data_IF_941477919534
#
_entry.id   IF_941477919534
#
_cell.length_a   1.000
_cell.length_b   1.000
_cell.length_c   1.000
_cell.angle_alpha   90.00
_cell.angle_beta   90.00
_cell.angle_gamma   90.00
#
_symmetry.space_group_name_H-M   'P 1'
#
loop_
_entity.id
_entity.type
_entity.pdbx_description
1 polymer ?
#
# COMPACT_ATOMS: atom_id res chain seq x y z
N UNK A 1 -40.01 -51.85 40.42
CA UNK A 1 -40.01 -52.64 39.47
C UNK A 1 -39.12 -51.88 38.24
N UNK A 2 -37.62 -52.42 38.28
CA UNK A 2 -36.75 -52.34 37.20
C UNK A 2 -36.89 -51.30 36.10
N UNK A 3 -35.61 -50.75 36.02
CA UNK A 3 -34.41 -49.79 34.88
C UNK A 3 -34.66 -50.23 33.58
N UNK A 4 -34.39 -49.24 32.48
CA UNK A 4 -32.60 -48.93 32.47
C UNK A 4 -32.46 -47.87 32.11
N UNK A 5 -31.51 -47.06 31.67
CA UNK A 5 -31.03 -45.66 31.71
C UNK A 5 -30.49 -46.16 30.11
N UNK A 6 -30.60 -44.48 29.65
CA UNK A 6 -29.99 -44.45 28.34
C UNK A 6 -29.08 -43.54 27.88
N UNK A 7 -28.10 -43.58 27.65
CA UNK A 7 -26.17 -42.83 27.06
C UNK A 7 -26.90 -41.95 25.97
N UNK A 8 -27.23 -40.84 25.46
CA UNK A 8 -26.69 -39.82 24.76
C UNK A 8 -25.68 -38.82 25.01
N UNK A 9 -24.29 -39.44 24.92
CA UNK A 9 -23.53 -38.40 24.58
C UNK A 9 -23.60 -37.44 23.40
N UNK A 10 -23.61 -36.06 23.74
CA UNK A 10 -23.33 -34.94 22.91
C UNK A 10 -22.43 -34.59 22.47
N UNK A 11 -21.39 -34.37 21.83
CA UNK A 11 -20.21 -33.82 21.10
C UNK A 11 -20.24 -32.39 21.92
N UNK A 12 -18.98 -31.48 22.19
CA UNK A 12 -18.24 -30.54 21.93
C UNK A 12 -18.99 -29.85 20.60
N UNK A 13 -19.29 -28.08 21.28
CA UNK A 13 -18.66 -27.08 20.38
C UNK A 13 -17.98 -26.05 21.97
N UNK A 14 -17.18 -25.90 22.09
CA UNK A 14 -16.36 -25.13 22.49
C UNK A 14 -16.17 -23.95 21.79
N UNK A 15 -17.26 -23.05 22.25
CA UNK A 15 -17.22 -21.38 21.39
C UNK A 15 -16.06 -20.52 22.22
N UNK A 16 -14.65 -21.38 21.87
CA UNK A 16 -13.52 -20.15 22.24
C UNK A 16 -13.99 -18.86 21.25
N UNK A 17 -14.40 -18.18 21.37
CA UNK A 17 -14.33 -16.77 20.78
C UNK A 17 -12.80 -16.36 20.39
N UNK A 18 -12.15 -16.43 19.83
CA UNK A 18 -10.57 -15.66 20.13
C UNK A 18 -11.49 -13.96 19.02
N UNK A 19 -11.39 -13.70 20.45
CA UNK A 19 -11.42 -11.75 20.22
C UNK A 19 -9.28 -11.95 19.62
N UNK A 20 -9.65 -11.74 18.17
CA UNK A 20 -8.47 -11.27 17.72
C UNK A 20 -8.45 -9.55 18.13
N UNK A 21 -7.90 -9.47 18.83
CA UNK A 21 -6.73 -7.80 19.43
C UNK A 21 -6.42 -7.80 18.23
N UNK A 22 -6.59 -6.98 16.80
CA UNK A 22 -5.51 -6.38 15.91
C UNK A 22 -5.11 -5.48 16.82
N UNK A 23 -3.88 -5.89 17.63
CA UNK A 23 -3.09 -4.80 18.21
C UNK A 23 -2.88 -3.87 16.88
N UNK A 24 -3.39 -2.35 17.45
CA UNK A 24 -3.12 -1.16 16.56
C UNK A 24 -1.52 -0.95 16.64
N UNK A 25 -0.61 -1.01 15.90
CA UNK A 25 0.42 -0.48 15.82
C UNK A 25 0.66 0.79 15.39
N UNK A 26 0.74 1.62 17.01
CA UNK A 26 0.96 3.24 17.06
C UNK A 26 1.85 3.72 16.25
N UNK A 27 1.67 4.40 15.44
CA UNK A 27 2.67 5.59 14.57
C UNK A 27 3.96 5.67 15.16
N UNK A 28 5.05 5.59 14.87
CA UNK A 28 6.38 5.76 15.60
C UNK A 28 6.37 7.21 15.04
N UNK A 29 7.07 7.47 16.56
CA UNK A 29 6.95 9.07 16.50
C UNK A 29 8.29 9.72 16.95
N UNK A 30 8.23 11.15 16.78
CA UNK A 30 9.98 11.43 17.28
C UNK A 30 10.46 10.56 18.66
N UNK A 31 9.68 10.89 19.69
CA UNK A 31 9.93 10.36 21.22
C UNK A 31 9.96 9.09 21.10
N UNK A 32 9.60 8.38 19.91
CA UNK A 32 9.89 6.67 19.68
C UNK A 32 10.92 6.74 19.46
N UNK A 33 11.58 7.33 18.36
CA UNK A 33 12.94 6.90 17.72
C UNK A 33 13.63 7.45 18.76
N UNK A 34 14.08 8.48 19.37
CA UNK A 34 14.23 9.13 20.56
C UNK A 34 15.02 7.64 21.68
N UNK A 35 13.53 7.14 21.87
CA UNK A 35 13.91 6.29 22.69
C UNK A 35 14.77 4.87 22.08
N UNK A 36 13.91 4.89 21.21
CA UNK A 36 15.14 3.17 20.63
C UNK A 36 16.39 3.95 20.62
N UNK A 37 17.28 5.13 20.05
CA UNK A 37 18.29 5.86 20.20
C UNK A 37 18.62 5.33 21.57
N UNK A 38 18.48 5.91 22.91
CA UNK A 38 19.00 6.07 24.14
C UNK A 38 18.87 4.39 24.82
N UNK A 39 17.89 3.47 24.10
CA UNK A 39 18.27 2.09 24.36
C UNK A 39 19.05 1.44 23.84
N UNK A 40 20.10 2.11 22.97
CA UNK A 40 21.21 1.31 22.49
C UNK A 40 20.89 0.50 21.31
N UNK A 41 19.74 0.86 20.29
CA UNK A 41 19.36 0.29 19.37
C UNK A 41 20.33 0.22 18.18
N UNK A 42 20.84 -0.47 17.52
CA UNK A 42 21.82 -0.14 16.30
C UNK A 42 21.21 0.90 15.25
N UNK A 43 21.30 1.83 14.76
CA UNK A 43 20.93 2.91 13.82
C UNK A 43 20.27 1.96 12.14
N UNK A 44 20.96 0.92 11.67
CA UNK A 44 20.84 0.38 11.19
C UNK A 44 19.38 -0.77 11.48
N UNK A 45 18.68 -0.56 12.45
CA UNK A 45 17.59 -1.01 13.10
C UNK A 45 16.21 -0.30 13.19
N UNK A 46 16.88 0.52 13.70
CA UNK A 46 15.90 2.09 13.95
C UNK A 46 15.42 2.37 12.26
N UNK A 47 16.86 2.49 11.61
CA UNK A 47 16.22 2.84 9.93
C UNK A 47 14.84 2.01 9.32
N UNK A 48 15.31 0.51 9.64
CA UNK A 48 14.43 -0.42 8.94
C UNK A 48 13.22 0.02 9.48
N UNK A 49 12.90 -0.23 11.14
CA UNK A 49 11.67 0.28 11.90
C UNK A 49 11.09 1.59 11.32
N UNK A 50 11.31 2.42 11.11
CA UNK A 50 11.01 3.58 10.38
C UNK A 50 10.67 3.32 9.01
N UNK A 51 11.28 2.94 8.60
CA UNK A 51 10.70 2.20 6.82
C UNK A 51 9.65 1.08 6.72
N UNK A 52 9.37 0.65 7.80
CA UNK A 52 8.42 -0.40 7.95
C UNK A 52 7.30 -0.53 8.66
N UNK A 53 7.40 0.55 9.40
CA UNK A 53 6.32 1.11 9.93
C UNK A 53 5.77 2.47 10.15
N UNK A 54 4.20 2.35 9.98
CA UNK A 54 3.91 3.41 9.95
C UNK A 54 4.14 4.80 10.94
N UNK A 55 4.72 5.77 10.51
CA UNK A 55 5.20 6.95 11.27
C UNK A 55 4.35 8.27 10.56
N UNK A 56 5.00 9.02 11.97
CA UNK A 56 4.44 10.81 11.92
C UNK A 56 5.72 11.13 12.64
N UNK A 57 6.53 11.90 11.94
CA UNK A 57 7.68 12.30 12.39
C UNK A 57 7.65 13.65 11.85
N UNK A 58 7.85 14.52 12.73
CA UNK A 58 7.74 16.15 12.89
C UNK A 58 9.38 16.71 12.60
N UNK A 59 9.60 17.06 10.82
CA UNK A 59 10.87 17.27 10.80
C UNK A 59 10.93 18.50 10.52
N UNK A 60 10.02 19.74 10.83
CA UNK A 60 11.04 21.11 11.35
C UNK A 60 11.91 21.07 12.07
N UNK A 61 12.52 22.20 11.92
CA UNK A 61 14.06 22.99 12.24
C UNK A 61 14.18 22.53 13.86
N UNK A 62 13.18 22.85 14.30
CA UNK A 62 13.68 22.59 16.18
C UNK A 62 13.64 21.39 16.47
N UNK A 63 12.32 20.59 15.52
CA UNK A 63 12.30 18.74 15.82
C UNK A 63 13.74 18.34 15.71
N UNK A 64 14.62 18.94 13.73
CA UNK A 64 15.72 17.85 13.64
C UNK A 64 16.67 18.43 14.80
N UNK A 65 16.83 19.24 15.32
CA UNK A 65 17.65 19.93 16.12
C UNK A 65 17.53 19.10 17.70
N UNK A 66 16.21 18.80 17.91
CA UNK A 66 16.24 17.85 19.18
C UNK A 66 16.60 16.47 18.93
N UNK A 67 16.24 15.66 18.00
CA UNK A 67 16.85 14.18 17.14
C UNK A 67 18.09 14.52 17.40
N UNK A 68 19.01 15.70 16.96
CA UNK A 68 20.61 15.68 16.64
C UNK A 68 21.18 15.53 18.36
N UNK A 69 20.60 16.77 19.48
CA UNK A 69 20.85 16.78 20.68
C UNK A 69 20.43 15.56 21.27
N UNK A 70 19.76 14.79 21.18
CA UNK A 70 19.11 13.31 21.79
C UNK A 70 20.03 12.34 21.41
N UNK A 71 20.78 12.58 20.40
CA UNK A 71 21.97 11.31 20.12
C UNK A 71 21.63 10.64 18.90
N UNK A 72 20.52 11.15 18.08
CA UNK A 72 19.92 10.23 17.02
C UNK A 72 20.74 10.44 16.12
N UNK A 73 21.43 9.07 15.49
CA UNK A 73 22.24 9.07 14.31
C UNK A 73 21.72 9.93 13.12
N UNK A 74 22.94 10.13 12.61
CA UNK A 74 21.99 11.15 11.07
C UNK A 74 21.58 10.67 9.79
N UNK A 75 21.90 9.17 9.96
CA UNK A 75 20.96 8.16 9.23
C UNK A 75 19.72 7.88 9.33
N UNK A 76 19.42 8.10 10.92
CA UNK A 76 17.92 7.97 11.60
C UNK A 76 17.21 8.97 11.20
N UNK A 77 17.90 10.36 11.03
CA UNK A 77 17.21 11.62 11.34
C UNK A 77 16.81 11.45 9.74
N UNK A 78 18.23 11.14 8.72
CA UNK A 78 17.55 10.84 7.09
C UNK A 78 16.23 10.27 6.57
N UNK A 79 16.57 8.95 7.13
CA UNK A 79 15.13 8.24 7.36
C UNK A 79 13.71 8.43 7.51
N UNK A 80 13.99 9.34 8.61
CA UNK A 80 12.85 10.07 9.11
C UNK A 80 12.08 11.16 8.39
N UNK A 81 13.33 12.39 7.98
CA UNK A 81 12.79 12.80 7.22
C UNK A 81 12.80 12.68 5.33
N UNK A 82 13.04 11.49 5.19
CA UNK A 82 12.69 11.13 4.02
C UNK A 82 11.67 9.98 3.96
N UNK A 83 11.16 10.09 5.26
CA UNK A 83 9.90 9.21 5.36
C UNK A 83 8.89 9.63 4.43
N UNK A 84 8.07 8.78 3.72
CA UNK A 84 6.68 10.10 3.23
C UNK A 84 5.73 10.34 4.00
N UNK A 85 6.22 11.43 5.02
CA UNK A 85 4.98 11.94 6.37
C UNK A 85 3.23 11.89 5.14
N UNK A 86 2.52 10.55 4.98
CA UNK A 86 1.50 10.58 4.30
C UNK A 86 1.31 11.70 3.97
N UNK A 87 2.22 12.50 2.81
CA UNK A 87 2.25 13.54 2.26
C UNK A 87 1.06 14.12 1.72
N UNK A 88 -0.20 14.83 2.30
CA UNK A 88 -1.22 14.96 1.44
C UNK A 88 -1.59 14.40 0.21
N UNK A 89 -1.87 12.70 0.43
CA UNK A 89 -2.08 11.97 -0.44
C UNK A 89 -3.73 12.47 -0.25
N UNK A 90 -4.16 13.59 -1.32
CA UNK A 90 -5.52 14.07 -1.87
C UNK A 90 -6.21 12.44 -1.94
N UNK A 91 -6.76 12.12 -0.71
CA UNK A 91 -7.68 10.67 -0.26
C UNK A 91 -9.07 11.73 -1.49
N UNK A 92 -9.31 11.19 -2.38
CA UNK A 92 -10.67 11.55 -2.80
C UNK A 92 -11.79 11.64 -1.86
N UNK A 93 -11.88 12.86 -1.74
CA UNK A 93 -13.21 13.02 -1.73
C UNK A 93 -14.47 12.79 -2.77
N UNK A 94 -13.50 13.09 -4.07
CA UNK A 94 -14.44 13.38 -5.41
C UNK A 94 -13.92 11.77 -5.97
N UNK A 95 -14.52 10.98 -5.73
CA UNK A 95 -15.13 9.82 -6.17
C UNK A 95 -16.52 9.99 -6.41
N UNK A 96 -16.65 10.77 -6.88
CA UNK A 96 -17.78 11.37 -7.66
C UNK A 96 -17.82 11.71 -9.17
N UNK A 97 -18.01 10.82 -10.24
CA UNK A 97 -18.90 10.31 -10.74
C UNK A 97 -18.38 9.34 -11.45
N UNK A 98 -18.06 8.47 -11.24
CA UNK A 98 -17.94 6.90 -11.90
C UNK A 98 -17.92 5.70 -11.80
N UNK A 99 -19.18 5.41 -11.67
CA UNK A 99 -19.49 4.41 -11.03
C UNK A 99 -20.06 3.17 -11.84
N UNK A 100 -19.30 2.08 -12.46
CA UNK A 100 -19.52 0.92 -12.92
C UNK A 100 -20.91 0.20 -12.95
N UNK A 101 -21.91 0.18 -13.36
CA UNK A 101 -23.35 -0.58 -13.12
C UNK A 101 -23.07 -2.12 -12.68
N UNK A 102 -23.60 -2.64 -11.28
CA UNK A 102 -23.52 -4.04 -11.31
C UNK A 102 -22.07 -4.51 -11.15
N UNK A 103 -21.10 -3.58 -10.99
CA UNK A 103 -19.90 -4.14 -10.99
C UNK A 103 -19.47 -4.22 -9.06
N UNK A 104 -19.35 -5.04 -8.49
CA UNK A 104 -19.55 -5.53 -6.99
C UNK A 104 -17.85 -5.07 -6.52
N UNK A 105 -17.10 -4.70 -7.53
CA UNK A 105 -15.05 -5.09 -6.86
C UNK A 105 -14.73 -3.36 -7.10
N UNK A 106 -13.97 -3.06 -6.17
CA UNK A 106 -13.20 -1.96 -6.61
C UNK A 106 -12.78 -2.08 -8.06
N UNK A 107 -12.33 -1.38 -8.46
CA UNK A 107 -11.72 -1.05 -10.33
C UNK A 107 -10.40 -0.61 -10.32
N UNK A 108 -9.01 -0.93 -10.07
CA UNK A 108 -8.35 -0.01 -9.93
C UNK A 108 -7.19 -0.26 -11.14
N UNK A 109 -7.38 0.52 -12.10
CA UNK A 109 -6.39 0.95 -12.97
C UNK A 109 -4.76 1.38 -12.51
N UNK A 110 -3.82 0.95 -12.66
CA UNK A 110 -2.50 0.16 -12.50
C UNK A 110 -2.06 0.78 -13.95
N UNK A 111 -1.16 1.76 -14.25
CA UNK A 111 -0.49 2.22 -15.65
C UNK A 111 0.82 3.10 -15.23
N UNK A 112 1.84 2.65 -16.39
CA UNK A 112 3.33 3.65 -16.35
C UNK A 112 3.15 4.37 -17.86
N UNK A 113 3.18 5.35 -17.41
CA UNK A 113 3.65 6.15 -19.01
C UNK A 113 4.95 6.13 -19.91
N UNK A 114 5.07 5.79 -21.03
CA UNK A 114 6.15 5.47 -21.92
C UNK A 114 7.35 6.28 -21.44
N UNK A 115 8.29 6.48 -20.77
CA UNK A 115 9.13 7.05 -20.35
C UNK A 115 10.51 6.93 -21.25
N UNK A 116 11.05 7.71 -21.53
CA UNK A 116 12.70 7.54 -22.14
C UNK A 116 13.31 6.97 -21.34
N UNK A 117 14.41 6.13 -21.94
CA UNK A 117 16.01 5.18 -21.18
C UNK A 117 15.27 4.67 -20.12
N UNK A 118 13.75 3.98 -20.01
CA UNK A 118 13.22 3.02 -18.87
C UNK A 118 12.93 1.75 -18.58
N UNK A 119 12.65 1.27 -20.19
CA UNK A 119 12.58 0.04 -21.18
C UNK A 119 12.91 -0.80 -19.88
N UNK A 120 13.54 -1.27 -19.42
CA UNK A 120 14.56 -1.94 -18.78
C UNK A 120 13.86 -2.36 -17.00
N UNK A 121 13.13 -1.39 -16.74
CA UNK A 121 12.61 -1.26 -15.16
C UNK A 121 11.55 -1.99 -15.34
N UNK A 122 11.13 -2.57 -14.23
CA UNK A 122 9.81 -3.33 -14.36
C UNK A 122 9.81 -3.68 -12.71
N UNK A 123 8.88 -2.23 -12.31
CA UNK A 123 9.08 -2.17 -10.62
C UNK A 123 7.67 -3.52 -10.70
N UNK A 124 7.39 -3.99 -9.49
CA UNK A 124 6.43 -4.61 -8.75
C UNK A 124 5.28 -3.95 -8.03
N UNK A 125 4.34 -4.08 -8.67
CA UNK A 125 3.10 -3.91 -8.02
C UNK A 125 2.30 -4.56 -6.85
N UNK A 126 2.11 -4.42 -5.76
CA UNK A 126 1.86 -5.20 -4.87
C UNK A 126 -0.03 -4.46 -4.07
N UNK A 127 -1.15 -5.52 -4.18
CA UNK A 127 -2.48 -4.68 -3.48
C UNK A 127 -2.44 -5.73 -2.38
N UNK A 128 -2.60 -4.73 -1.03
CA UNK A 128 -2.40 -5.81 0.41
C UNK A 128 -1.27 -6.75 0.33
N UNK A 129 -0.22 -6.22 0.29
CA UNK A 129 0.81 -6.63 0.49
C UNK A 129 1.27 -8.27 -0.48
N UNK A 130 0.23 -8.17 -1.38
CA UNK A 130 0.22 -9.32 -2.48
C UNK A 130 0.88 -8.98 -3.33
N UNK A 131 1.92 -9.15 -4.29
CA UNK A 131 2.40 -9.10 -5.39
C UNK A 131 1.78 -9.72 -6.70
N UNK A 132 0.93 -8.77 -7.02
CA UNK A 132 -0.32 -8.58 -8.11
C UNK A 132 0.56 -8.57 -9.92
N UNK A 133 1.32 -8.19 -10.06
CA UNK A 133 2.04 -7.76 -11.35
C UNK A 133 3.46 -7.23 -11.48
N UNK A 134 4.58 -7.38 -12.69
CA UNK A 134 5.78 -6.62 -13.02
C UNK A 134 5.01 -5.29 -13.93
N UNK A 135 5.44 -3.93 -13.57
CA UNK A 135 4.52 -2.97 -14.15
C UNK A 135 5.74 -2.89 -15.46
N UNK A 136 5.33 -2.87 -17.08
CA UNK A 136 6.44 -2.79 -18.20
C UNK A 136 5.87 -1.69 -18.51
N UNK A 137 6.92 -0.94 -19.35
CA UNK A 137 7.06 0.16 -19.80
C UNK A 137 5.50 0.89 -20.72
N UNK A 138 4.96 1.99 -20.56
CA UNK A 138 3.76 2.14 -21.36
C UNK A 138 2.83 1.49 -21.46
N UNK A 139 2.75 0.67 -20.18
CA UNK A 139 1.56 -0.28 -20.12
C UNK A 139 0.52 0.00 -19.00
N UNK A 140 -0.65 -0.48 -19.39
CA UNK A 140 -1.13 -0.71 -17.83
C UNK A 140 -2.19 -2.27 -17.58
N UNK A 141 -2.86 -2.23 -16.80
CA UNK A 141 -3.69 -3.47 -16.11
C UNK A 141 -4.59 -2.98 -15.10
N UNK A 142 -5.58 -3.48 -14.95
CA UNK A 142 -6.49 -3.58 -14.04
C UNK A 142 -6.48 -4.75 -12.93
N UNK A 143 -6.65 -4.28 -11.57
CA UNK A 143 -6.70 -5.21 -10.06
C UNK A 143 -8.36 -4.81 -10.03
N UNK A 144 -9.12 -5.96 -9.57
CA UNK A 144 -10.24 -5.96 -8.97
C UNK A 144 -10.04 -6.49 -7.56
N UNK A 145 -10.39 -5.29 -6.76
CA UNK A 145 -10.79 -5.82 -5.12
C UNK A 145 -12.22 -6.04 -4.54
N UNK A 146 -12.58 -6.73 -3.23
CA UNK A 146 -13.68 -6.14 -3.10
C UNK A 146 -13.73 -4.84 -2.12
N UNK A 147 -15.03 -4.25 -2.29
CA UNK A 147 -15.13 -2.93 -1.28
C UNK A 147 -14.40 -2.73 0.06
N UNK A 148 -13.76 -1.80 0.58
CA UNK A 148 -12.92 -1.27 1.86
C UNK A 148 -11.37 -0.84 1.93
N UNK A 149 -10.87 -0.69 2.75
CA UNK A 149 -9.64 -0.27 2.70
C UNK A 149 -8.55 -0.93 2.30
N UNK A 150 -8.27 -0.59 0.99
CA UNK A 150 -6.91 -1.56 0.43
C UNK A 150 -5.44 -0.28 0.57
N UNK A 151 -4.58 -1.17 -0.10
CA UNK A 151 -3.23 -0.57 -0.08
C UNK A 151 -2.23 -0.75 -1.55
N UNK A 152 -2.39 0.17 -2.56
CA UNK A 152 -1.67 -0.20 -3.59
C UNK A 152 -0.24 0.43 -3.60
N UNK A 153 0.83 -0.77 -3.41
CA UNK A 153 1.99 0.02 -3.90
C UNK A 153 3.10 -0.32 -4.63
N UNK A 154 4.01 0.08 -5.11
CA UNK A 154 5.31 -0.28 -6.09
C UNK A 154 6.68 -0.18 -4.79
N UNK A 155 7.00 -2.00 -5.31
CA UNK A 155 8.07 -2.34 -4.48
C UNK A 155 7.91 -2.06 -3.38
N UNK A 156 8.37 -3.00 -2.78
CA UNK A 156 8.36 -3.48 -1.24
C UNK A 156 8.88 -2.21 -0.75
N UNK A 157 8.27 -2.00 0.77
CA UNK A 157 9.18 -0.45 1.27
C UNK A 157 8.44 0.61 1.42
N UNK A 158 7.67 0.90 0.28
CA UNK A 158 6.97 2.43 0.29
C UNK A 158 5.60 2.22 0.25
N UNK A 159 5.14 3.55 1.09
CA UNK A 159 3.27 3.09 1.28
C UNK A 159 2.75 4.20 0.36
N UNK A 160 1.76 4.06 -0.34
CA UNK A 160 0.78 4.48 -0.67
C UNK A 160 0.06 4.50 1.08
N UNK A 161 -0.89 5.78 0.60
CA UNK A 161 -1.98 5.67 1.77
C UNK A 161 -3.02 4.40 1.78
N UNK A 162 -3.72 3.75 2.78
CA UNK A 162 -4.89 3.21 2.48
C UNK A 162 -6.10 3.46 1.92
N UNK A 163 -6.52 3.25 0.81
CA UNK A 163 -7.67 4.41 0.25
C UNK A 163 -8.80 3.42 0.81
N UNK A 164 -9.92 3.80 1.24
CA UNK A 164 -11.53 3.24 1.44
C UNK A 164 -11.64 3.47 -0.23
N UNK A 165 -11.87 2.25 -0.80
CA UNK A 165 -12.58 1.89 -2.06
C UNK A 165 -14.12 1.49 -2.51
N UNK A 166 -14.59 1.90 -3.36
CA UNK A 166 -16.44 1.20 -3.31
C UNK A 166 -16.06 0.55 -4.49
N UNK A 167 -17.44 -0.36 -4.31
CA UNK A 167 -18.08 -1.10 -5.35
C UNK A 167 -18.07 -0.36 -6.46
N UNK A 168 -18.04 -0.75 -7.95
CA UNK A 168 -17.86 -0.31 -9.28
C UNK A 168 -17.08 0.63 -9.57
N UNK A 169 -16.37 1.78 -8.11
CA UNK A 169 -15.31 2.86 -8.08
C UNK A 169 -14.35 2.66 -9.21
N UNK A 170 -14.09 3.24 -10.14
CA UNK A 170 -13.07 3.47 -10.91
C UNK A 170 -11.58 4.14 -9.94
N UNK A 171 -10.40 3.87 -9.99
CA UNK A 171 -9.27 4.53 -8.99
C UNK A 171 -8.08 4.12 -10.71
N UNK A 172 -6.91 5.31 -10.02
CA UNK A 172 -6.09 4.93 -11.02
C UNK A 172 -4.94 5.62 -10.30
N UNK A 173 -3.93 4.80 -10.88
CA UNK A 173 -2.60 4.49 -10.12
C UNK A 173 -1.34 4.77 -10.72
N UNK A 174 -0.57 5.55 -11.25
CA UNK A 174 0.43 6.22 -11.94
C UNK A 174 1.54 5.66 -11.71
N UNK A 175 2.37 4.76 -11.72
CA UNK A 175 3.97 4.47 -11.20
C UNK A 175 4.39 5.76 -12.36
N UNK A 176 5.51 6.53 -11.63
CA UNK A 176 6.78 7.32 -12.04
C UNK A 176 7.71 6.88 -11.28
N UNK A 177 8.69 7.45 -12.15
CA UNK A 177 10.01 7.24 -11.18
C UNK A 177 10.49 9.07 -11.48
N UNK A 178 11.32 8.89 -10.10
CA UNK A 178 11.40 10.40 -9.24
C UNK A 178 13.59 9.44 -9.73
N UNK A 179 14.11 10.55 -10.35
CA UNK A 179 15.78 10.98 -10.47
C UNK A 179 15.83 10.72 -8.74
N UNK A 180 16.76 9.57 -8.43
CA UNK A 180 17.55 9.77 -6.93
C UNK A 180 19.16 10.02 -7.26
N UNK A 181 19.60 10.35 -6.30
CA UNK A 181 21.17 10.57 -6.01
C UNK A 181 21.77 9.60 -6.48
N UNK A 182 21.44 8.16 -6.07
CA UNK A 182 21.99 7.02 -6.60
C UNK A 182 21.36 6.25 -7.41
N UNK A 183 20.09 5.79 -7.47
CA UNK A 183 19.13 5.09 -8.53
C UNK A 183 18.26 5.85 -8.49
N UNK A 184 17.50 5.61 -9.67
CA UNK A 184 16.15 6.41 -9.96
C UNK A 184 15.23 5.06 -8.83
N UNK A 185 14.04 5.85 -8.71
CA UNK A 185 13.23 5.51 -7.79
C UNK A 185 11.75 5.54 -8.28
N UNK A 186 11.28 4.23 -8.00
CA UNK A 186 9.52 4.56 -8.66
C UNK A 186 9.00 4.50 -7.13
N UNK A 187 7.31 5.43 -7.64
CA UNK A 187 6.77 6.11 -7.13
C UNK A 187 5.24 5.95 -7.43
N UNK A 188 4.81 5.54 -6.37
CA UNK A 188 2.86 5.35 -6.78
C UNK A 188 1.97 6.29 -6.61
N UNK A 189 1.70 6.64 -7.44
CA UNK A 189 0.65 8.16 -7.46
C UNK A 189 -0.90 8.00 -7.69
N UNK A 190 -1.55 8.38 -6.49
CA UNK A 190 -3.28 8.48 -6.95
C UNK A 190 -3.54 9.05 -7.73
N UNK A 191 -4.02 9.05 -9.66
CA UNK A 191 -4.75 10.23 -10.49
C UNK A 191 -6.24 10.38 -10.00
N UNK A 192 -6.69 11.63 -10.73
CA UNK A 192 -8.09 12.10 -10.26
C UNK A 192 -8.66 11.08 -11.73
N UNK A 193 -9.87 10.79 -10.96
CA UNK A 193 -10.42 9.85 -12.54
C UNK A 193 -10.22 10.52 -14.10
N UNK A 194 -10.78 11.72 -14.30
CA UNK A 194 -10.97 12.02 -15.32
C UNK A 194 -9.54 11.94 -16.64
N UNK A 195 -8.14 12.67 -15.11
CA UNK A 195 -6.64 12.71 -15.98
C UNK A 195 -6.70 11.10 -16.03
N UNK A 196 -6.94 10.04 -15.20
CA UNK A 196 -6.68 8.96 -15.07
C UNK A 196 -7.17 8.09 -16.48
N UNK A 197 -8.69 8.53 -16.84
CA UNK A 197 -9.38 7.70 -17.93
C UNK A 197 -8.29 8.46 -19.36
N UNK A 198 -8.02 9.03 -19.36
CA UNK A 198 -7.54 10.00 -20.62
C UNK A 198 -6.13 9.51 -20.92
N UNK A 199 -5.22 9.20 -19.16
CA UNK A 199 -3.96 8.90 -19.72
C UNK A 199 -3.78 7.26 -20.59
N UNK A 200 -4.93 6.40 -19.40
CA UNK A 200 -4.70 5.19 -20.00
C UNK A 200 -5.48 5.07 -21.07
N UNK A 201 -6.31 5.74 -22.04
CA UNK A 201 -7.50 5.53 -23.34
C UNK A 201 -6.39 4.84 -24.34
N UNK A 202 -5.11 5.22 -24.62
CA UNK A 202 -4.36 4.82 -25.83
C UNK A 202 -3.32 3.80 -25.05
N UNK A 203 -2.98 3.52 -24.17
CA UNK A 203 -1.79 2.41 -23.45
C UNK A 203 -2.33 1.42 -23.99
N UNK A 204 -1.40 -0.12 -24.05
CA UNK A 204 -1.69 -1.44 -24.06
C UNK A 204 -1.71 -2.26 -22.89
N UNK A 205 -2.78 -3.12 -22.26
CA UNK A 205 -2.51 -3.61 -21.81
C UNK A 205 -1.59 -4.24 -21.68
N UNK A 206 -0.90 -4.73 -20.09
CA UNK A 206 0.28 -5.64 -19.56
C UNK A 206 0.00 -7.03 -20.18
N UNK A 207 1.36 -7.84 -20.50
CA UNK A 207 1.19 -9.14 -21.05
C UNK A 207 1.13 -9.76 -19.55
N UNK A 208 0.22 -11.10 -20.15
CA UNK A 208 0.16 -12.17 -18.95
C UNK A 208 1.37 -12.74 -18.70
N UNK A 209 2.70 -12.87 -19.21
CA UNK A 209 4.08 -13.33 -18.58
C UNK A 209 4.13 -12.05 -17.05
N UNK A 210 3.56 -10.75 -17.27
CA UNK A 210 4.00 -10.00 -15.84
C UNK A 210 3.14 -9.97 -14.94
N UNK A 211 1.89 -11.01 -15.54
CA UNK A 211 0.85 -11.13 -14.11
C UNK A 211 0.83 -12.14 -13.21
N UNK A 212 1.06 -11.88 -11.89
CA UNK A 212 1.59 -12.89 -11.08
C UNK A 212 0.06 -13.64 -9.94
N UNK A 213 -0.94 -12.80 -9.62
CA UNK A 213 -2.40 -13.00 -9.38
C UNK A 213 -3.36 -12.89 -10.34
N UNK A 214 -3.19 -13.96 -10.97
CA UNK A 214 -4.76 -13.67 -12.08
C UNK A 214 -6.18 -13.82 -11.61
N UNK A 215 -5.88 -14.14 -9.91
CA UNK A 215 -7.10 -13.99 -9.36
C UNK A 215 -7.69 -12.65 -9.17
N UNK A 216 -6.88 -11.59 -9.26
CA UNK A 216 -6.88 -10.20 -9.04
C UNK A 216 -7.22 -9.14 -10.39
N UNK A 217 -5.81 -9.68 -10.93
CA UNK A 217 -5.49 -9.02 -12.12
C UNK A 217 -6.39 -8.95 -13.22
N UNK A 218 -7.09 -8.14 -13.77
CA UNK A 218 -7.40 -8.01 -15.35
C UNK A 218 -6.51 -7.58 -16.74
N UNK A 219 -7.20 -7.82 -17.75
CA UNK A 219 -6.12 -7.21 -18.67
C UNK A 219 -7.09 -6.01 -19.86
N UNK A 220 -8.57 -7.00 -19.59
CA UNK A 220 -9.50 -6.04 -20.11
C UNK A 220 -10.15 -4.83 -19.49
N UNK A 221 -10.87 -4.15 -20.33
CA UNK A 221 -11.48 -2.89 -19.21
C UNK A 221 -12.66 -3.84 -19.08
N UNK A 222 -13.57 -3.26 -17.61
CA UNK A 222 -14.90 -3.62 -17.38
C UNK A 222 -15.54 -3.00 -18.60
N UNK A 223 -16.64 -4.02 -18.52
CA UNK A 223 -18.01 -3.82 -20.20
C UNK A 223 -18.31 -2.45 -18.59
N UNK A 224 -19.10 -1.59 -19.58
CA UNK A 224 -19.85 -0.42 -18.76
C UNK A 224 -21.41 -1.46 -18.47
#
# INVERSE_FOLDING_TARGET
MKIPSLRIAVFLIAIFGALSTFAQDKPLTNDDVISLSKSGVAAEIIVAKVRSTPGKFDTSTDQLKALKDAGVADSVVLAMVQFPQGSKSSAPTEAADDVIPNETKAVIYVYRRKEFDTRNLQPSVYADDVEVARMDDGKFFIIKLDPGKHNIVVNKGFSGAAIDMKAGHRYYFRVTYKPGFLKARSEMEYVAYEQGKLEVANMKPLEDKWIKDKTRVSVSEPKP
#
